data_IF_841823463197
#
_entry.id   IF_841823463197
#
_cell.length_a   1.000
_cell.length_b   1.000
_cell.length_c   1.000
_cell.angle_alpha   90.00
_cell.angle_beta   90.00
_cell.angle_gamma   90.00
#
_symmetry.space_group_name_H-M   'P 1'
#
loop_
_entity.id
_entity.type
_entity.pdbx_description
1 polymer ?
#
# COMPACT_ATOMS: atom_id res chain seq x y z
N UNK A 1 58.71 -5.18 -12.35
CA UNK A 1 57.12 -5.99 -11.53
C UNK A 1 56.77 -4.88 -10.13
N UNK A 2 55.42 -4.40 -10.93
CA UNK A 2 54.96 -3.14 -9.93
C UNK A 2 53.55 -4.11 -9.48
N UNK A 3 53.58 -4.40 -8.30
CA UNK A 3 52.78 -4.98 -7.08
C UNK A 3 51.34 -3.99 -6.91
N UNK A 4 50.64 -3.71 -8.07
CA UNK A 4 49.65 -3.27 -8.20
C UNK A 4 48.36 -3.61 -7.48
N UNK A 5 48.32 -2.86 -5.78
CA UNK A 5 47.27 -3.38 -4.85
C UNK A 5 46.16 -2.92 -5.14
N UNK A 6 45.49 -4.01 -5.73
CA UNK A 6 43.93 -3.63 -5.29
C UNK A 6 43.03 -3.73 -4.29
N UNK A 7 42.97 -2.53 -3.71
CA UNK A 7 42.19 -2.49 -2.54
C UNK A 7 40.62 -2.45 -3.09
N UNK A 8 40.40 -3.79 -2.98
CA UNK A 8 38.99 -3.68 -2.92
C UNK A 8 38.02 -3.41 -2.03
N UNK A 9 37.37 -2.19 -2.25
CA UNK A 9 36.01 -1.69 -1.13
C UNK A 9 35.23 -2.16 -1.50
N UNK A 10 34.84 -3.42 -0.35
CA UNK A 10 33.92 -3.85 -0.05
C UNK A 10 33.03 -2.78 0.40
N UNK A 11 32.04 -2.26 -0.54
CA UNK A 11 30.87 -1.43 -0.13
C UNK A 11 29.75 -2.75 0.48
N UNK A 12 29.14 -2.85 1.85
CA UNK A 12 28.29 -3.31 2.26
C UNK A 12 27.09 -3.08 1.87
N UNK A 13 26.32 -3.38 0.29
CA UNK A 13 24.95 -3.43 -0.03
C UNK A 13 24.34 -4.11 0.65
N UNK A 14 23.75 -2.97 2.33
CA UNK A 14 22.69 -3.89 2.60
C UNK A 14 21.14 -3.20 2.11
N UNK A 15 21.27 -3.91 0.98
CA UNK A 15 19.72 -3.34 0.58
C UNK A 15 18.86 -4.36 1.44
N UNK A 16 17.73 -3.68 2.45
CA UNK A 16 16.96 -4.08 2.98
C UNK A 16 15.45 -3.96 2.37
N UNK A 17 14.79 -5.13 2.11
CA UNK A 17 13.69 -5.19 1.20
C UNK A 17 12.62 -3.96 1.35
N UNK A 18 12.72 -3.16 0.59
CA UNK A 18 11.57 -2.65 0.73
C UNK A 18 10.29 -3.66 0.03
N UNK A 19 9.50 -4.37 0.85
CA UNK A 19 8.72 -4.79 0.61
C UNK A 19 7.46 -4.69 -0.46
N UNK A 20 7.16 -3.44 -0.44
CA UNK A 20 6.31 -2.33 -1.64
C UNK A 20 6.44 -1.03 -1.44
N UNK A 21 5.83 -0.37 -2.63
CA UNK A 21 5.48 0.73 -2.63
C UNK A 21 5.33 1.57 -1.61
N UNK A 22 6.32 3.23 -1.23
CA UNK A 22 5.79 3.53 0.14
C UNK A 22 4.24 3.92 0.21
N UNK A 23 3.93 4.25 -1.01
CA UNK A 23 2.39 5.13 -1.51
C UNK A 23 1.65 3.94 -2.72
N UNK A 24 0.77 4.09 -2.81
CA UNK A 24 -0.10 3.63 -3.88
C UNK A 24 -1.41 5.06 -4.39
N UNK A 25 -1.40 5.23 -5.28
CA UNK A 25 -2.73 5.52 -6.15
C UNK A 25 -3.61 4.47 -6.44
N UNK A 26 -4.49 4.27 -5.85
CA UNK A 26 -6.06 3.73 -6.77
C UNK A 26 -6.46 3.56 -8.06
N UNK A 27 -6.41 4.72 -8.42
CA UNK A 27 -6.56 5.35 -9.76
C UNK A 27 -5.92 4.83 -10.42
N UNK A 28 -4.75 5.24 -10.50
CA UNK A 28 -3.50 5.05 -11.41
C UNK A 28 -2.92 3.26 -11.87
N UNK A 29 -2.79 3.05 -10.18
CA UNK A 29 -2.62 1.46 -10.45
C UNK A 29 -3.72 0.23 -11.00
N UNK A 30 -5.25 0.74 -10.16
CA UNK A 30 -6.12 -0.19 -10.55
C UNK A 30 -6.66 0.47 -11.34
N UNK A 31 -7.03 1.50 -12.17
CA UNK A 31 -7.96 2.62 -13.03
C UNK A 31 -9.25 2.42 -12.39
N UNK A 32 -9.23 2.72 -11.02
CA UNK A 32 -10.47 3.28 -9.97
C UNK A 32 -10.53 4.47 -10.66
N UNK A 33 -12.16 4.70 -11.10
CA UNK A 33 -12.54 5.98 -11.31
C UNK A 33 -13.85 6.24 -10.60
N UNK A 34 -13.66 7.41 -10.77
CA UNK A 34 -14.79 8.37 -9.74
C UNK A 34 -14.84 9.70 -9.98
N UNK A 35 -15.62 10.55 -9.52
CA UNK A 35 -16.04 11.90 -9.80
C UNK A 35 -15.50 12.30 -8.10
N UNK A 36 -14.69 11.79 -7.05
CA UNK A 36 -13.68 12.34 -6.41
C UNK A 36 -12.77 12.50 -6.32
N UNK A 37 -11.80 13.00 -5.41
CA UNK A 37 -10.45 13.02 -5.69
C UNK A 37 -10.13 11.80 -5.38
N UNK A 38 -7.97 11.58 -5.74
CA UNK A 38 -7.65 10.00 -5.55
C UNK A 38 -7.77 9.89 -4.16
N UNK A 39 -7.77 8.40 -4.26
CA UNK A 39 -7.24 7.86 -2.50
C UNK A 39 -5.99 7.48 -2.63
N UNK A 40 -5.42 7.77 -2.03
CA UNK A 40 -3.67 7.80 -2.07
C UNK A 40 -3.79 7.32 -0.45
N UNK A 41 -3.55 5.68 -1.08
CA UNK A 41 -2.75 4.63 0.25
C UNK A 41 -1.60 4.81 0.81
N UNK A 42 -1.47 4.99 1.67
CA UNK A 42 -0.29 5.06 2.36
C UNK A 42 0.32 4.11 2.72
N UNK A 43 0.98 2.85 2.01
CA UNK A 43 1.30 1.49 1.99
C UNK A 43 2.24 1.76 3.18
N UNK A 44 3.39 2.29 3.73
CA UNK A 44 4.26 2.71 4.57
C UNK A 44 3.75 2.70 5.84
N UNK A 45 2.78 3.71 6.09
CA UNK A 45 2.09 3.85 7.19
C UNK A 45 0.95 2.36 7.52
N UNK A 46 0.78 1.83 6.59
CA UNK A 46 -0.38 0.66 7.41
C UNK A 46 0.82 -0.84 7.21
N UNK A 47 2.11 -1.22 7.00
CA UNK A 47 2.93 -1.88 7.11
C UNK A 47 4.00 -1.52 8.63
N UNK A 48 3.69 -0.21 9.14
CA UNK A 48 4.25 -0.09 10.49
C UNK A 48 3.64 -0.53 11.47
N UNK A 49 2.13 -0.63 11.09
CA UNK A 49 0.75 -0.69 12.08
C UNK A 49 -0.15 -2.23 11.87
N UNK A 50 0.15 -2.60 10.78
CA UNK A 50 -0.07 -3.77 10.61
C UNK A 50 0.79 -4.85 9.97
N UNK A 51 0.48 -6.52 10.13
CA UNK A 51 1.06 -7.14 9.20
C UNK A 51 0.81 -7.33 8.05
N UNK A 52 1.66 -7.32 7.17
CA UNK A 52 1.04 -8.30 5.47
C UNK A 52 0.02 -8.70 5.64
N UNK A 53 0.04 -10.13 6.16
CA UNK A 53 -1.56 -10.93 6.38
C UNK A 53 -2.69 -10.22 6.09
N UNK A 54 -2.55 -8.93 7.19
CA UNK A 54 -3.94 -8.49 7.72
C UNK A 54 -4.60 -8.20 6.10
N UNK A 55 -3.90 -7.63 4.91
CA UNK A 55 -3.88 -7.17 3.80
C UNK A 55 -3.94 -8.06 2.59
N UNK A 56 -2.84 -8.70 2.54
CA UNK A 56 -2.82 -9.72 2.11
C UNK A 56 -2.53 -11.09 2.09
N UNK A 57 -2.93 -12.37 1.19
CA UNK A 57 -2.60 -13.30 1.37
C UNK A 57 -1.49 -14.69 2.09
N UNK A 58 -0.44 -13.81 1.72
CA UNK A 58 1.01 -14.14 2.65
C UNK A 58 1.88 -12.97 3.29
N UNK A 59 2.33 -13.42 3.94
CA UNK A 59 3.42 -12.50 4.60
C UNK A 59 4.52 -12.06 3.44
N UNK A 60 4.84 -12.57 2.33
CA UNK A 60 5.55 -11.47 0.98
C UNK A 60 4.74 -10.99 0.27
N UNK A 61 3.47 -10.46 0.67
CA UNK A 61 2.41 -9.81 0.17
C UNK A 61 2.17 -10.10 -0.93
N UNK A 62 1.98 -8.76 -2.16
CA UNK A 62 1.55 -9.41 -3.43
C UNK A 62 -0.01 -9.61 -3.24
N UNK A 63 -0.44 -10.89 -3.47
CA UNK A 63 -2.15 -11.05 -3.09
C UNK A 63 -3.04 -10.49 -2.34
N UNK A 64 -4.05 -9.35 -3.00
CA UNK A 64 -4.63 -9.05 -1.81
C UNK A 64 -6.25 -10.54 -1.29
N UNK A 65 -6.16 -9.73 -0.04
CA UNK A 65 -7.48 -10.91 0.84
C UNK A 65 -8.53 -10.29 0.00
N UNK A 66 -8.86 -8.68 -0.05
CA UNK A 66 -10.42 -8.59 -0.32
C UNK A 66 -10.58 -9.36 -1.46
N UNK A 67 -11.45 -10.07 -1.98
CA UNK A 67 -12.31 -10.63 -2.81
C UNK A 67 -13.38 -9.80 -3.48
N UNK A 68 -13.41 -9.66 -4.86
CA UNK A 68 -14.53 -9.13 -5.56
C UNK A 68 -13.51 -8.26 -6.55
N UNK A 69 -15.00 -7.42 -7.58
CA UNK A 69 -14.21 -6.31 -8.06
C UNK A 69 -13.60 -4.86 -7.71
N UNK A 70 -12.77 -4.29 -7.79
CA UNK A 70 -12.13 -3.45 -7.35
C UNK A 70 -12.27 -2.30 -8.49
N UNK A 71 -12.66 -2.97 -9.65
CA UNK A 71 -13.00 -1.78 -10.90
C UNK A 71 -14.74 -1.70 -10.35
N UNK A 72 -15.32 -0.41 -10.42
CA UNK A 72 -16.60 0.38 -10.35
C UNK A 72 -16.64 1.54 -9.07
N UNK A 73 -17.44 2.02 -10.03
CA UNK A 73 -17.84 3.58 -8.98
C UNK A 73 -18.66 3.71 -8.05
N UNK A 74 -18.91 2.66 -6.94
CA UNK A 74 -19.64 2.50 -5.81
C UNK A 74 -19.37 2.54 -4.65
N UNK A 75 -19.45 2.66 -3.11
CA UNK A 75 -19.34 2.63 -1.85
C UNK A 75 -19.07 1.44 -1.52
N UNK A 76 -20.10 -0.13 -2.64
CA UNK A 76 -19.86 -1.16 -2.56
C UNK A 76 -18.97 -1.93 -3.13
N UNK A 77 -18.00 -1.18 -3.89
CA UNK A 77 -16.88 -2.04 -4.69
C UNK A 77 -16.14 -2.69 -3.30
N UNK A 78 -15.16 -3.98 -3.60
CA UNK A 78 -14.10 -4.31 -3.01
C UNK A 78 -13.42 -3.40 -1.80
N UNK A 79 -12.67 -2.61 -2.91
CA UNK A 79 -11.58 -1.81 -1.86
C UNK A 79 -12.15 -0.61 -0.86
N UNK A 80 -13.09 -0.37 -1.18
CA UNK A 80 -13.77 0.58 0.21
C UNK A 80 -14.63 -0.14 0.96
N UNK A 81 -15.16 -1.16 0.91
CA UNK A 81 -15.56 -1.96 1.82
C UNK A 81 -14.22 -2.74 2.97
N UNK A 82 -13.24 -3.12 2.25
CA UNK A 82 -12.09 -3.34 2.79
C UNK A 82 -11.49 -2.30 4.09
N UNK A 83 -11.15 -0.83 2.80
CA UNK A 83 -10.30 -0.11 3.57
C UNK A 83 -11.36 0.19 5.22
N UNK A 84 -13.01 0.38 4.88
CA UNK A 84 -13.59 1.19 6.23
C UNK A 84 -14.14 -0.03 6.41
N UNK A 85 -14.22 -1.11 6.61
CA UNK A 85 -14.05 -2.52 7.42
C UNK A 85 -12.88 -1.93 8.83
N UNK A 86 -11.81 -2.08 8.54
CA UNK A 86 -10.52 -1.81 9.68
C UNK A 86 -10.44 -0.62 10.17
N UNK A 87 -10.97 0.64 9.09
CA UNK A 87 -10.90 2.01 9.58
C UNK A 87 -12.18 2.37 11.03
N UNK A 88 -13.47 1.60 10.38
CA UNK A 88 -14.42 0.99 11.69
C UNK A 88 -14.08 0.62 12.91
N UNK A 89 -13.44 -0.84 12.39
CA UNK A 89 -13.18 -1.58 13.81
C UNK A 89 -11.96 -0.83 14.86
N UNK A 90 -11.49 -0.18 13.97
CA UNK A 90 -10.22 1.00 14.68
C UNK A 90 -10.90 2.05 15.42
N UNK A 91 -11.87 2.37 14.95
CA UNK A 91 -13.10 3.65 15.70
C UNK A 91 -12.15 4.89 14.51
N UNK A 92 -11.36 5.01 13.55
CA UNK A 92 -10.66 6.28 13.19
C UNK A 92 -11.91 7.15 12.80
N UNK A 93 -11.37 8.13 12.60
CA UNK A 93 -12.18 9.28 11.96
C UNK A 93 -12.18 9.41 10.46
N UNK A 94 -11.38 8.91 10.08
CA UNK A 94 -11.66 8.24 8.14
C UNK A 94 -12.85 8.19 7.88
N UNK A 95 -13.53 7.00 8.53
CA UNK A 95 -14.77 6.59 8.17
C UNK A 95 -15.63 7.38 7.95
N UNK A 96 -15.96 8.71 9.17
CA UNK A 96 -16.95 9.69 8.65
C UNK A 96 -17.11 10.61 7.68
N UNK A 97 -16.18 10.64 7.03
CA UNK A 97 -15.69 12.01 6.12
C UNK A 97 -14.63 10.96 4.68
N UNK A 98 -15.54 11.76 3.98
CA UNK A 98 -15.14 11.55 2.25
C UNK A 98 -13.90 11.87 2.13
N UNK A 99 -13.79 13.19 2.67
CA UNK A 99 -12.45 14.27 2.38
C UNK A 99 -11.26 13.18 3.28
N UNK A 100 -11.28 12.27 4.20
CA UNK A 100 -10.25 11.93 4.54
C UNK A 100 -9.43 10.42 3.27
N UNK A 101 -10.06 10.33 2.94
CA UNK A 101 -9.43 9.23 1.88
C UNK A 101 -10.03 9.98 0.24
N UNK A 102 -10.24 10.82 -0.16
CA UNK A 102 -10.49 11.11 -1.32
C UNK A 102 -9.74 12.53 -1.28
N UNK A 103 -8.57 13.03 -1.65
CA UNK A 103 -7.84 14.03 -1.29
C UNK A 103 -6.89 14.89 -2.64
N UNK A 104 -7.38 14.13 -3.61
CA UNK A 104 -6.36 14.92 -4.63
C UNK A 104 -7.73 15.15 -5.78
#
# INVERSE_FOLDING_TARGET
>A
MKKVLILTFMVPFIAVASIGPSEINLRETWGVQGTRGDVIFKHEFHQDNNSCTDCHKTDEGGKFKPEGEIKGMTNKNAAHKFCWTCHQSKHLPAVKRCDKCHTK
#
